data_IF_944746591736
#
_entry.id   IF_944746591736
#
_cell.length_a   1.000
_cell.length_b   1.000
_cell.length_c   1.000
_cell.angle_alpha   90.00
_cell.angle_beta   90.00
_cell.angle_gamma   90.00
#
_symmetry.space_group_name_H-M   'P 1'
#
loop_
_entity.id
_entity.type
_entity.pdbx_description
1 polymer ?
#
# COMPACT_ATOMS: atom_id res chain seq x y z
N UNK A 1 -15.44 5.47 0.28
CA UNK A 1 -15.11 5.63 1.79
C UNK A 1 -15.42 4.50 2.53
N UNK A 2 -14.78 3.25 2.70
CA UNK A 2 -15.39 2.25 3.92
C UNK A 2 -15.24 2.95 5.37
N UNK A 3 -16.31 2.38 6.18
CA UNK A 3 -16.22 2.71 7.28
C UNK A 3 -16.37 1.14 8.37
N UNK A 4 -15.66 1.48 9.47
CA UNK A 4 -15.80 0.41 9.84
C UNK A 4 -16.74 0.27 11.55
N UNK A 5 -17.69 -0.52 11.43
CA UNK A 5 -18.89 -0.34 12.35
C UNK A 5 -18.82 -0.84 13.55
N UNK A 6 -17.36 -0.53 13.86
CA UNK A 6 -16.93 -1.33 15.42
C UNK A 6 -16.20 0.18 16.38
N UNK A 7 -16.30 0.86 15.24
CA UNK A 7 -15.60 2.21 15.76
C UNK A 7 -16.58 3.55 15.65
N UNK A 8 -17.21 3.70 16.75
CA UNK A 8 -18.13 4.89 16.77
C UNK A 8 -18.02 5.97 16.79
N UNK A 9 -17.01 6.54 16.14
CA UNK A 9 -16.35 8.10 15.41
C UNK A 9 -16.70 7.72 13.86
N UNK A 10 -16.11 6.24 13.64
CA UNK A 10 -16.79 5.79 11.70
C UNK A 10 -18.36 5.57 11.58
N UNK A 11 -19.10 4.80 12.55
CA UNK A 11 -20.27 5.02 12.86
C UNK A 11 -20.96 6.55 12.89
N UNK A 12 -20.44 6.95 13.67
CA UNK A 12 -21.10 8.46 13.31
C UNK A 12 -20.75 9.05 12.53
N UNK A 13 -19.63 9.14 11.70
CA UNK A 13 -19.55 9.81 10.50
C UNK A 13 -20.27 9.24 9.25
N UNK A 14 -20.48 7.74 9.18
CA UNK A 14 -21.00 6.99 8.15
C UNK A 14 -22.78 7.95 8.21
N UNK A 15 -23.09 7.82 9.23
CA UNK A 15 -24.47 8.31 9.70
C UNK A 15 -25.08 9.67 8.77
N UNK A 16 -23.79 10.64 9.21
CA UNK A 16 -23.71 12.13 9.07
C UNK A 16 -23.70 12.14 7.19
N UNK A 17 -22.98 11.57 6.68
CA UNK A 17 -22.72 11.24 5.23
C UNK A 17 -23.95 10.64 4.76
N UNK A 18 -24.02 9.71 5.21
CA UNK A 18 -25.37 9.08 4.74
C UNK A 18 -26.84 10.17 4.56
N UNK A 19 -27.09 10.78 5.50
CA UNK A 19 -27.45 11.78 6.07
C UNK A 19 -27.80 13.10 4.63
N UNK A 20 -26.50 13.82 5.18
CA UNK A 20 -25.85 14.80 3.47
C UNK A 20 -26.64 13.99 2.14
N UNK A 21 -26.27 12.89 2.15
CA UNK A 21 -26.53 12.01 0.44
C UNK A 21 -27.95 12.27 0.27
N UNK A 22 -28.92 11.81 1.28
CA UNK A 22 -30.70 11.81 1.15
C UNK A 22 -30.67 13.57 1.13
N UNK A 23 -30.60 14.46 2.04
CA UNK A 23 -30.67 15.76 1.99
C UNK A 23 -30.51 16.50 0.11
N UNK A 24 -29.06 15.81 -0.14
CA UNK A 24 -28.37 16.03 -1.45
C UNK A 24 -29.53 15.69 -2.90
N UNK A 25 -30.47 14.68 -2.49
CA UNK A 25 -31.04 13.53 -2.88
C UNK A 25 -30.43 12.77 -4.10
N UNK A 26 -29.23 12.63 -3.42
CA UNK A 26 -28.37 11.80 -4.29
C UNK A 26 -28.48 10.70 -4.81
N UNK A 27 -28.44 9.43 -5.77
CA UNK A 27 -28.21 8.27 -5.94
C UNK A 27 -27.00 7.47 -5.16
N UNK A 28 -27.40 6.71 -4.26
CA UNK A 28 -26.21 5.74 -3.75
C UNK A 28 -26.36 4.65 -3.54
N UNK A 29 -25.28 3.85 -3.38
CA UNK A 29 -25.31 2.06 -2.75
C UNK A 29 -24.57 2.08 -1.63
N UNK A 30 -25.39 0.80 -1.14
CA UNK A 30 -25.07 0.74 0.13
C UNK A 30 -25.02 -1.24 0.11
N UNK A 31 -23.56 -1.31 0.25
CA UNK A 31 -23.29 -2.81 0.20
C UNK A 31 -22.48 -3.19 1.39
N UNK A 32 -22.99 -4.29 2.46
CA UNK A 32 -21.67 -4.99 3.22
C UNK A 32 -20.78 -5.53 2.57
N UNK A 33 -19.08 -5.26 3.15
CA UNK A 33 -17.85 -5.55 3.06
C UNK A 33 -18.23 -6.86 3.72
N UNK A 34 -18.31 -8.07 3.29
CA UNK A 34 -17.30 -9.41 4.37
C UNK A 34 -15.93 -9.15 4.77
N UNK A 35 -15.13 -9.36 5.90
CA UNK A 35 -14.06 -9.44 6.18
C UNK A 35 -13.51 -10.73 5.40
N UNK A 36 -12.88 -9.81 4.49
CA UNK A 36 -11.67 -10.80 3.46
C UNK A 36 -10.82 -11.53 4.30
N UNK A 37 -10.94 -12.92 4.17
CA UNK A 37 -10.11 -14.25 4.31
C UNK A 37 -8.45 -13.85 4.03
N UNK A 38 -8.55 -13.50 2.69
CA UNK A 38 -6.75 -13.60 2.58
C UNK A 38 -6.73 -12.42 1.71
N UNK A 39 -5.50 -12.23 1.38
CA UNK A 39 -4.92 -10.86 0.19
C UNK A 39 -4.29 -11.30 -0.59
N UNK A 40 -3.85 -10.93 -1.83
CA UNK A 40 -2.87 -11.75 -2.78
C UNK A 40 -1.76 -10.83 -2.25
N UNK A 41 -0.81 -11.36 -2.68
CA UNK A 41 0.89 -10.83 -2.51
C UNK A 41 1.31 -9.59 -2.97
N UNK A 42 0.55 -9.43 -4.47
CA UNK A 42 0.88 -7.90 -5.74
C UNK A 42 -0.11 -7.20 -4.62
N UNK A 43 -1.60 -7.12 -3.97
CA UNK A 43 -2.55 -5.94 -3.50
C UNK A 43 -1.88 -6.26 -1.91
N UNK A 44 -0.90 -6.64 -1.48
CA UNK A 44 -0.67 -6.77 -0.18
C UNK A 44 0.63 -5.36 0.11
N UNK A 45 1.45 -6.07 -0.86
CA UNK A 45 2.48 -4.92 -1.55
C UNK A 45 2.29 -3.50 -1.84
N UNK A 46 1.01 -3.46 -2.62
CA UNK A 46 0.37 -1.97 -2.82
C UNK A 46 -0.18 -1.80 -1.47
N UNK A 47 -0.62 -1.96 -0.65
CA UNK A 47 -1.43 -1.08 0.72
C UNK A 47 0.33 -1.20 1.09
N UNK A 48 0.88 -1.67 1.48
CA UNK A 48 2.14 -1.00 2.28
C UNK A 48 3.29 -0.09 1.56
N UNK A 49 3.49 -0.33 0.74
CA UNK A 49 3.78 0.72 -0.03
C UNK A 49 2.95 1.86 0.05
N UNK A 50 1.49 2.06 0.00
CA UNK A 50 0.84 3.56 -0.16
C UNK A 50 0.15 4.01 1.16
N UNK A 51 0.38 2.69 2.46
CA UNK A 51 0.53 3.29 3.82
C UNK A 51 2.00 4.10 4.49
N UNK A 52 3.08 2.95 3.90
CA UNK A 52 4.28 4.09 4.00
C UNK A 52 4.84 5.25 3.58
N UNK A 53 3.82 5.52 1.93
CA UNK A 53 3.85 6.85 1.54
C UNK A 53 2.99 7.86 1.79
N UNK A 54 1.35 7.51 2.54
CA UNK A 54 0.57 8.63 3.75
C UNK A 54 1.50 8.61 5.05
N UNK A 55 2.33 7.94 5.23
CA UNK A 55 2.73 8.13 6.62
C UNK A 55 4.19 8.81 6.60
N UNK A 56 4.54 8.69 5.08
CA UNK A 56 5.99 10.02 4.87
C UNK A 56 6.19 10.90 4.19
N UNK A 57 4.85 11.47 3.43
CA UNK A 57 3.98 12.32 2.80
C UNK A 57 4.79 12.29 1.26
N UNK A 58 5.00 10.80 1.54
CA UNK A 58 5.74 10.89 -0.17
C UNK A 58 4.51 10.30 -0.82
N UNK A 59 4.94 10.10 -2.30
CA UNK A 59 4.06 9.47 -3.40
C UNK A 59 4.33 8.01 -3.26
N UNK A 60 3.26 7.42 -4.15
CA UNK A 60 3.60 5.80 -4.02
C UNK A 60 4.55 5.07 -4.83
N UNK A 61 4.76 6.07 -5.96
CA UNK A 61 5.87 5.32 -7.13
C UNK A 61 7.25 6.22 -6.22
N UNK A 62 7.18 7.24 -5.52
CA UNK A 62 8.70 7.33 -5.30
C UNK A 62 9.23 6.10 -4.31
N UNK A 63 7.80 6.24 -3.76
CA UNK A 63 8.20 4.92 -2.31
C UNK A 63 8.81 3.53 -3.12
N UNK A 64 8.02 3.73 -4.04
CA UNK A 64 8.14 2.05 -4.77
C UNK A 64 9.74 2.30 -5.50
N UNK A 65 10.20 2.91 -6.27
CA UNK A 65 11.28 3.71 -6.63
C UNK A 65 12.26 3.15 -5.59
N UNK A 66 12.58 4.24 -4.67
CA UNK A 66 13.61 4.53 -4.25
C UNK A 66 13.87 3.74 -2.56
N UNK A 67 12.35 3.62 -1.94
CA UNK A 67 12.78 2.97 -0.84
C UNK A 67 12.87 1.52 -0.88
N UNK A 68 11.70 1.05 -1.74
CA UNK A 68 11.16 -0.27 -2.07
C UNK A 68 12.46 -0.98 -2.82
N UNK A 69 12.81 -0.29 -4.02
CA UNK A 69 13.76 -1.08 -5.10
C UNK A 69 15.08 -0.29 -4.82
N UNK A 70 15.47 0.84 -4.75
CA UNK A 70 17.01 0.72 -4.64
C UNK A 70 17.32 0.77 -3.20
N UNK A 71 16.94 1.02 -1.96
CA UNK A 71 17.55 1.02 -0.98
C UNK A 71 17.11 -0.07 -0.05
N UNK A 72 16.16 -0.57 -0.53
CA UNK A 72 15.75 -1.97 0.63
C UNK A 72 16.12 -3.23 0.13
N UNK A 73 15.86 -2.99 -1.63
CA UNK A 73 15.84 -4.55 -3.01
C UNK A 73 17.06 -4.22 -3.65
N UNK A 74 18.28 -3.33 -3.47
CA UNK A 74 19.48 -3.42 -4.30
C UNK A 74 19.33 -4.75 -5.42
N UNK A 75 19.95 -5.69 -4.92
CA UNK A 75 20.11 -6.67 -5.15
C UNK A 75 19.15 -7.59 -6.36
N UNK A 76 18.13 -7.12 -5.80
CA UNK A 76 16.50 -8.02 -6.50
C UNK A 76 16.69 -7.20 -7.95
N UNK A 77 16.55 -5.91 -7.55
CA UNK A 77 16.38 -4.75 -8.85
C UNK A 77 16.97 -4.16 -9.71
N UNK A 78 18.31 -4.20 -9.05
CA UNK A 78 19.51 -2.91 -10.05
C UNK A 78 20.04 -4.55 -10.80
N UNK A 79 19.95 -4.25 -12.49
CA UNK A 79 20.30 -4.69 -13.24
C UNK A 79 21.47 -3.83 -14.12
N UNK A 80 22.60 -4.56 -14.63
CA UNK A 80 23.36 -3.79 -15.54
C UNK A 80 23.24 -4.58 -17.16
N UNK A 81 23.07 -3.72 -17.60
CA UNK A 81 22.87 -3.74 -19.21
C UNK A 81 24.06 -3.17 -19.93
N UNK A 82 24.76 -3.93 -20.82
CA UNK A 82 25.69 -3.31 -21.94
C UNK A 82 25.15 -2.56 -23.00
N UNK A 83 24.82 -1.42 -22.98
CA UNK A 83 24.36 -1.32 -24.79
C UNK A 83 25.64 -0.61 -25.39
N UNK A 84 25.67 -0.72 -26.65
CA UNK A 84 26.39 -0.38 -27.65
C UNK A 84 26.60 1.43 -27.53
N UNK A 85 25.71 2.22 -27.59
CA UNK A 85 26.04 3.47 -27.40
C UNK A 85 25.83 4.31 -26.02
N UNK A 86 25.41 3.55 -25.25
CA UNK A 86 24.92 4.22 -23.33
C UNK A 86 26.25 3.60 -22.78
N UNK A 87 27.03 2.52 -23.35
CA UNK A 87 28.25 1.34 -22.34
C UNK A 87 26.95 0.63 -21.10
N UNK A 88 27.63 0.63 -20.20
CA UNK A 88 26.82 -0.07 -18.70
C UNK A 88 26.14 0.48 -18.09
N UNK A 89 24.56 0.91 -18.47
CA UNK A 89 23.76 1.37 -17.79
C UNK A 89 23.37 0.81 -16.63
N UNK A 90 22.70 1.02 -15.58
CA UNK A 90 21.85 0.41 -14.37
C UNK A 90 20.52 0.44 -14.88
N UNK A 91 19.98 0.03 -14.90
CA UNK A 91 18.41 -0.15 -14.99
C UNK A 91 17.45 -0.71 -13.53
N UNK A 92 16.52 -0.77 -13.61
CA UNK A 92 15.66 -1.32 -12.53
C UNK A 92 14.61 -2.17 -13.15
N UNK A 93 14.57 -3.44 -12.66
CA UNK A 93 13.76 -4.70 -13.07
C UNK A 93 12.25 -4.51 -12.69
N UNK A 94 11.37 -4.74 -13.07
CA UNK A 94 9.76 -4.86 -12.93
C UNK A 94 10.18 -5.59 -11.99
N UNK A 95 8.84 -5.50 -11.04
CA UNK A 95 8.46 -6.20 -9.73
C UNK A 95 7.78 -7.56 -10.58
N UNK A 96 7.28 -7.56 -11.36
CA UNK A 96 6.42 -8.79 -11.95
C UNK A 96 7.36 -9.54 -12.89
N UNK A 97 8.67 -9.89 -13.12
CA UNK A 97 9.75 -10.68 -13.48
C UNK A 97 10.16 -10.93 -12.17
N UNK A 98 9.92 -11.04 -10.77
CA UNK A 98 10.64 -11.26 -9.72
C UNK A 98 9.82 -12.52 -9.82
N UNK A 99 10.64 -13.76 -8.71
CA UNK A 99 9.83 -15.34 -8.92
C UNK A 99 9.52 -14.83 -7.28
N UNK A 100 8.41 -16.06 -7.06
CA UNK A 100 7.58 -15.61 -5.76
C UNK A 100 8.59 -16.01 -4.33
N UNK A 101 9.27 -16.39 -4.65
CA UNK A 101 10.64 -16.69 -3.34
C UNK A 101 11.20 -14.75 -3.47
N UNK A 102 11.75 -14.45 -4.19
CA UNK A 102 12.17 -13.16 -4.21
C UNK A 102 11.26 -12.39 -3.85
N UNK A 103 10.09 -12.71 -4.86
CA UNK A 103 9.04 -11.07 -4.20
C UNK A 103 8.94 -11.53 -2.32
N UNK A 104 8.38 -12.39 -2.07
CA UNK A 104 8.23 -12.70 -0.65
C UNK A 104 9.17 -12.09 0.04
N UNK A 105 10.45 -12.34 -0.04
CA UNK A 105 12.02 -12.19 0.41
C UNK A 105 11.75 -10.86 0.38
N UNK A 106 11.60 -9.58 -1.05
CA UNK A 106 11.93 -8.47 -0.73
C UNK A 106 10.41 -7.79 -0.12
N UNK A 107 9.30 -8.48 0.26
CA UNK A 107 8.30 -7.86 1.11
C UNK A 107 8.63 -7.58 2.43
N UNK A 108 9.59 -8.97 2.73
CA UNK A 108 10.05 -9.25 3.99
C UNK A 108 11.23 -8.22 4.82
N UNK A 109 12.22 -8.24 3.99
CA UNK A 109 12.84 -7.01 3.85
C UNK A 109 12.53 -5.81 3.93
N UNK A 110 11.40 -5.65 4.10
CA UNK A 110 10.18 -4.20 2.98
C UNK A 110 9.90 -3.90 4.57
N UNK A 111 9.34 -4.87 4.98
CA UNK A 111 8.49 -4.89 6.32
C UNK A 111 9.50 -4.17 7.15
N UNK A 112 10.56 -4.94 7.96
CA UNK A 112 11.31 -4.87 9.12
C UNK A 112 12.10 -3.88 8.70
N UNK A 113 12.61 -3.03 7.45
CA UNK A 113 13.23 -1.79 7.28
C UNK A 113 12.27 -0.93 7.44
N UNK A 114 11.08 -0.78 7.47
CA UNK A 114 10.30 -0.14 7.22
C UNK A 114 10.19 0.40 9.14
N UNK A 115 9.94 -1.08 9.82
CA UNK A 115 10.11 -0.72 11.49
C UNK A 115 11.21 -0.71 12.00
N UNK A 116 12.86 -0.95 10.98
CA UNK A 116 14.00 -0.20 12.11
C UNK A 116 14.53 1.03 11.50
N UNK A 117 14.28 1.60 10.50
CA UNK A 117 14.61 2.64 10.20
C UNK A 117 13.63 3.76 10.26
N UNK A 118 12.08 3.63 10.08
CA UNK A 118 11.49 4.76 10.43
C UNK A 118 10.27 4.66 11.29
N UNK A 119 10.23 3.19 12.16
CA UNK A 119 9.23 3.25 13.33
C UNK A 119 7.96 2.79 13.08
N UNK A 120 7.57 2.82 11.35
CA UNK A 120 6.51 2.16 10.98
C UNK A 120 6.36 0.65 10.96
N UNK A 121 5.25 0.10 11.32
CA UNK A 121 4.91 -1.09 11.45
C UNK A 121 3.73 -1.11 10.01
N UNK A 122 4.66 -1.98 9.72
CA UNK A 122 3.62 -2.95 8.06
C UNK A 122 3.22 -4.50 9.01
N UNK A 123 1.95 -4.56 9.37
CA UNK A 123 1.62 -5.76 9.65
C UNK A 123 2.02 -6.93 8.16
N UNK A 124 1.61 -8.36 9.08
CA UNK A 124 1.75 -9.75 8.05
C UNK A 124 0.69 -9.54 7.05
N UNK A 125 0.68 -10.47 6.14
CA UNK A 125 -0.41 -10.34 5.36
C UNK A 125 -1.48 -11.08 5.48
N UNK A 126 -0.85 -11.88 7.20
CA UNK A 126 -2.36 -12.56 8.00
C UNK A 126 -3.57 -12.15 8.60
N UNK A 127 -2.28 -10.66 9.19
CA UNK A 127 -2.97 -9.79 9.76
C UNK A 127 -4.24 -8.97 9.11
N UNK A 128 -4.96 -9.70 9.08
CA UNK A 128 -5.85 -8.77 7.79
C UNK A 128 -6.92 -7.61 8.34
N UNK A 129 -7.13 -7.85 9.35
CA UNK A 129 -7.94 -6.66 10.29
C UNK A 129 -6.97 -5.55 10.15
N UNK A 130 -5.56 -5.36 10.32
CA UNK A 130 -4.88 -4.45 10.76
C UNK A 130 -4.80 -3.69 9.37
N UNK A 131 -4.56 -4.88 8.12
CA UNK A 131 -4.72 -4.26 6.15
C UNK A 131 -5.83 -3.53 6.21
N UNK A 132 -6.41 -3.98 6.48
CA UNK A 132 -7.82 -3.42 6.37
C UNK A 132 -8.14 -2.42 6.37
N UNK A 133 -7.59 -1.73 8.02
CA UNK A 133 -7.43 -0.38 8.49
C UNK A 133 -6.35 0.51 7.72
N UNK A 134 -5.28 0.07 7.45
CA UNK A 134 -4.32 0.80 5.92
C UNK A 134 -4.90 0.72 5.06
N UNK A 135 -6.20 0.12 4.79
CA UNK A 135 -6.61 0.18 3.48
C UNK A 135 -7.60 1.86 3.33
N UNK A 136 -8.38 1.56 4.75
CA UNK A 136 -9.18 2.88 5.05
C UNK A 136 -8.67 4.57 5.28
N UNK A 137 -6.92 4.29 5.95
CA UNK A 137 -6.46 5.42 6.15
C UNK A 137 -5.67 5.53 4.75
N UNK A 138 -5.30 4.69 3.83
CA UNK A 138 -4.88 5.50 2.47
C UNK A 138 -6.36 5.86 1.60
N UNK A 139 -7.63 5.65 1.78
CA UNK A 139 -8.58 6.06 1.41
C UNK A 139 -8.85 7.10 1.55
N UNK A 140 -8.21 7.76 3.05
CA UNK A 140 -8.70 9.00 4.07
C UNK A 140 -7.78 9.96 3.04
N UNK A 141 -6.31 9.79 2.66
CA UNK A 141 -5.33 10.21 2.81
C UNK A 141 -5.46 10.20 0.82
N UNK A 142 -5.73 9.77 0.20
CA UNK A 142 -5.91 9.88 -1.49
C UNK A 142 -6.37 11.32 -1.76
N UNK A 143 -6.99 12.32 -1.03
CA UNK A 143 -7.52 13.34 -1.31
C UNK A 143 -6.44 14.48 -0.97
N UNK A 144 -5.04 13.98 -0.22
CA UNK A 144 -4.21 15.13 0.05
C UNK A 144 -2.74 14.80 -0.28
N UNK A 145 -2.99 13.50 -1.32
CA UNK A 145 -1.64 12.99 -1.69
C UNK A 145 -1.54 12.70 -3.49
#
# INVERSE_FOLDING_TARGET
MRYDGKNELHAAQARARLEKLISDRKTFEITEKKQQRSISQNAYLHVILSYFACQTGNTMEWVKREYYKKLVNPSLFIREKEDRFLGKVKYLRSSADLDTGEFSLSIDRFRNWSSEASGIYLPSPDEIRLISLMEMEIERNKEFI
#
